data_IF_256237612196
#
_entry.id   IF_256237612196
#
_cell.length_a   1.000
_cell.length_b   1.000
_cell.length_c   1.000
_cell.angle_alpha   90.00
_cell.angle_beta   90.00
_cell.angle_gamma   90.00
#
_symmetry.space_group_name_H-M   'P 1'
#
loop_
_entity.id
_entity.type
_entity.pdbx_description
1 polymer ?
#
# COMPACT_ATOMS: atom_id res chain seq x y z
N UNK A 1 -21.76 2.90 -16.96
CA UNK A 1 -20.35 3.67 -16.84
C UNK A 1 -20.19 5.53 -16.08
N UNK A 2 -19.63 4.56 -14.83
CA UNK A 2 -19.11 6.42 -14.05
C UNK A 2 -17.80 6.36 -14.18
N UNK A 3 -17.00 7.75 -15.19
CA UNK A 3 -16.11 7.83 -14.87
C UNK A 3 -15.89 8.73 -13.53
N UNK A 4 -14.58 8.52 -13.26
CA UNK A 4 -13.89 9.46 -11.73
C UNK A 4 -14.04 10.66 -12.70
N UNK A 5 -14.17 11.94 -11.48
CA UNK A 5 -14.20 13.19 -12.22
C UNK A 5 -12.62 13.68 -11.87
N UNK A 6 -12.67 14.61 -12.34
CA UNK A 6 -11.11 15.08 -12.66
C UNK A 6 -9.98 15.10 -11.37
N UNK A 7 -10.91 15.28 -10.25
CA UNK A 7 -10.58 16.12 -8.87
C UNK A 7 -10.56 14.79 -8.30
N UNK A 8 -11.41 13.39 -8.33
CA UNK A 8 -11.42 12.17 -7.98
C UNK A 8 -10.04 11.52 -8.38
N UNK A 9 -9.77 11.86 -9.70
CA UNK A 9 -8.29 11.10 -10.49
C UNK A 9 -7.46 11.50 -9.70
N UNK A 10 -7.04 13.34 -9.59
CA UNK A 10 -6.01 13.92 -9.11
C UNK A 10 -5.70 13.19 -7.53
N UNK A 11 -6.82 12.92 -6.63
CA UNK A 11 -6.60 12.32 -5.33
C UNK A 11 -6.15 11.08 -5.08
N UNK A 12 -6.70 10.23 -6.50
CA UNK A 12 -5.94 8.78 -6.77
C UNK A 12 -4.42 8.24 -7.18
N UNK A 13 -4.26 9.39 -7.91
CA UNK A 13 -2.90 9.18 -8.64
C UNK A 13 -1.78 10.08 -7.22
N UNK A 14 -2.47 10.95 -6.87
CA UNK A 14 -1.75 11.78 -5.81
C UNK A 14 -1.13 10.77 -4.37
N UNK A 15 -2.48 10.32 -4.05
CA UNK A 15 -2.15 8.98 -3.01
C UNK A 15 -1.50 7.99 -3.48
N UNK A 16 -1.56 6.73 -4.41
CA UNK A 16 0.03 6.29 -5.04
C UNK A 16 1.14 6.88 -4.94
N UNK A 17 1.74 8.23 -5.18
CA UNK A 17 2.84 8.40 -5.44
C UNK A 17 2.95 8.59 -3.93
N UNK A 18 2.23 9.55 -3.08
CA UNK A 18 2.59 9.53 -1.46
C UNK A 18 2.71 8.14 -0.77
N UNK A 19 2.17 7.03 -1.31
CA UNK A 19 2.41 5.94 -0.70
C UNK A 19 3.72 4.98 -1.07
N UNK A 20 4.07 5.57 -2.30
CA UNK A 20 5.36 5.15 -2.79
C UNK A 20 6.27 5.86 -2.10
N UNK A 21 6.06 7.18 -1.84
CA UNK A 21 7.26 7.96 -1.58
C UNK A 21 7.37 7.28 0.00
N UNK A 22 5.85 6.98 0.89
CA UNK A 22 6.10 6.60 2.12
C UNK A 22 6.88 5.51 2.25
N UNK A 23 6.95 4.09 1.60
CA UNK A 23 7.16 2.91 1.33
C UNK A 23 8.72 3.28 1.30
N UNK A 24 9.32 4.36 0.76
CA UNK A 24 10.83 4.35 0.01
C UNK A 24 11.32 5.06 1.56
N UNK A 25 10.91 6.13 2.47
CA UNK A 25 11.23 6.69 3.63
C UNK A 25 11.39 5.53 4.47
N UNK A 26 10.52 4.98 5.00
CA UNK A 26 10.42 4.08 5.75
C UNK A 26 11.45 3.35 5.14
N UNK A 27 11.52 2.72 3.68
CA UNK A 27 12.73 1.50 3.89
C UNK A 27 13.90 1.84 4.11
N UNK A 28 14.23 3.67 3.83
CA UNK A 28 15.69 4.45 4.15
C UNK A 28 15.68 4.43 5.55
N UNK A 29 14.83 4.28 6.51
CA UNK A 29 15.19 4.82 7.83
C UNK A 29 15.06 3.33 8.12
N UNK A 30 14.76 2.12 7.68
CA UNK A 30 15.41 0.82 8.38
C UNK A 30 16.95 0.76 8.28
N UNK A 31 17.71 1.67 7.08
CA UNK A 31 18.74 1.14 7.51
C UNK A 31 19.82 1.57 8.36
N UNK A 32 19.37 2.43 9.32
CA UNK A 32 20.14 2.65 10.82
C UNK A 32 19.84 1.18 11.53
N UNK A 33 20.39 0.91 12.50
CA UNK A 33 20.55 -0.29 12.93
C UNK A 33 19.18 -0.22 14.04
N UNK A 34 19.21 1.02 14.60
CA UNK A 34 17.87 1.11 15.32
C UNK A 34 16.49 1.33 15.24
N UNK A 35 16.33 0.58 13.62
CA UNK A 35 14.93 0.74 13.08
C UNK A 35 14.98 -0.18 12.13
N UNK A 36 15.74 -1.53 11.72
CA UNK A 36 16.34 -2.20 10.98
C UNK A 36 14.45 -3.44 11.01
N UNK A 37 14.07 -3.27 12.05
CA UNK A 37 12.57 -3.53 12.14
C UNK A 37 11.47 -3.61 10.83
N UNK A 38 12.12 -1.70 10.76
CA UNK A 38 10.97 -0.79 9.82
C UNK A 38 10.71 -1.38 8.17
N UNK A 39 11.97 -2.48 8.18
CA UNK A 39 12.28 -2.95 7.03
C UNK A 39 10.99 -3.72 6.55
N UNK A 40 10.58 -4.50 7.72
CA UNK A 40 9.49 -5.70 6.96
C UNK A 40 8.37 -4.02 7.12
N UNK A 41 7.86 -3.49 7.90
CA UNK A 41 7.18 -2.28 7.31
C UNK A 41 7.14 -2.03 6.24
N UNK A 42 8.04 -1.54 5.88
CA UNK A 42 8.22 -0.84 4.22
C UNK A 42 7.84 -2.07 3.31
N UNK A 43 8.13 -3.52 3.18
CA UNK A 43 7.56 -4.38 2.70
C UNK A 43 6.21 -4.78 2.33
N UNK A 44 5.61 -4.86 4.05
CA UNK A 44 4.41 -4.92 4.65
C UNK A 44 3.33 -4.12 3.90
N UNK A 45 3.77 -2.48 2.79
CA UNK A 45 2.90 -1.84 2.48
C UNK A 45 2.74 -1.88 1.17
N UNK A 46 3.43 -2.41 0.33
CA UNK A 46 3.87 -2.92 -1.03
C UNK A 46 2.42 -3.77 -1.09
N UNK A 47 1.56 -4.91 -0.62
CA UNK A 47 0.31 -5.34 -1.17
C UNK A 47 -0.69 -4.01 -1.25
N UNK A 48 -0.80 -3.40 -0.71
CA UNK A 48 -1.90 -2.77 -0.20
C UNK A 48 -1.30 -0.89 -1.97
N UNK A 49 -0.20 -1.42 -2.17
CA UNK A 49 0.31 -0.23 -3.37
C UNK A 49 -0.13 -0.90 -4.88
N UNK A 50 0.02 -2.68 -4.64
CA UNK A 50 -0.81 -3.14 -5.70
C UNK A 50 -2.39 -3.10 -5.55
N UNK A 51 -3.35 -3.20 -4.77
CA UNK A 51 -4.09 -3.20 -4.61
C UNK A 51 -4.80 -1.67 -5.45
N UNK A 52 -4.22 -0.49 -4.76
CA UNK A 52 -4.73 1.04 -5.34
C UNK A 52 -4.05 0.93 -6.89
N UNK A 53 -2.93 -0.10 -7.35
CA UNK A 53 -3.08 -0.68 -8.91
C UNK A 53 -3.99 -0.97 -9.43
N UNK A 54 -4.72 -2.06 -9.20
CA UNK A 54 -5.76 -2.53 -9.71
C UNK A 54 -6.21 -2.05 -9.54
N UNK A 55 -7.21 -1.56 -8.37
CA UNK A 55 -8.47 -0.34 -8.64
C UNK A 55 -8.24 1.07 -9.90
N UNK A 56 -6.70 1.78 -9.83
CA UNK A 56 -6.69 2.55 -10.74
C UNK A 56 -6.62 2.16 -12.06
N UNK A 57 -6.12 1.29 -12.59
CA UNK A 57 -6.40 0.38 -13.73
C UNK A 57 -7.51 -0.10 -14.13
N UNK A 58 -8.24 -0.16 -13.04
CA UNK A 58 -10.06 -0.57 -14.15
C UNK A 58 -10.64 0.73 -13.84
N UNK A 59 -10.49 1.88 -13.05
CA UNK A 59 -10.74 3.14 -13.37
C UNK A 59 -10.32 3.85 -14.97
N UNK A 60 -8.84 3.54 -15.66
CA UNK A 60 -8.53 3.46 -16.51
C UNK A 60 -9.26 3.33 -17.47
N UNK A 61 -10.20 1.82 -17.13
CA UNK A 61 -10.72 1.66 -18.63
C UNK A 61 -12.56 1.70 -17.82
N UNK A 62 -12.63 2.53 -17.49
CA UNK A 62 -14.04 3.02 -17.25
C UNK A 62 -15.15 2.19 -16.75
N UNK A 63 -14.52 1.04 -16.16
CA UNK A 63 -15.04 0.16 -14.56
C UNK A 63 -15.25 -1.00 -15.79
N UNK A 64 -15.37 -1.30 -16.76
CA UNK A 64 -15.81 -1.88 -17.52
C UNK A 64 -15.81 -3.36 -16.83
N UNK A 65 -16.72 -3.98 -17.34
CA UNK A 65 -17.00 -5.39 -16.64
C UNK A 65 -16.53 -6.84 -17.04
N UNK A 66 -15.38 -6.61 -17.63
CA UNK A 66 -14.87 -7.44 -18.84
C UNK A 66 -13.54 -7.82 -17.52
N UNK A 67 -13.18 -7.10 -16.65
CA UNK A 67 -11.76 -6.25 -15.76
C UNK A 67 -12.52 -6.28 -14.67
N UNK A 68 -14.04 -6.67 -14.08
CA UNK A 68 -13.91 -6.90 -12.93
C UNK A 68 -12.98 -7.20 -11.87
N UNK A 69 -12.49 -8.54 -12.45
CA UNK A 69 -11.35 -9.30 -11.90
C UNK A 69 -10.78 -8.46 -10.83
N UNK A 70 -9.75 -7.79 -11.28
CA UNK A 70 -9.75 -6.31 -10.92
C UNK A 70 -9.15 -6.03 -9.30
N UNK A 71 -10.64 -5.66 -9.51
CA UNK A 71 -11.80 -5.80 -8.35
C UNK A 71 -11.80 -6.64 -6.90
N UNK A 72 -11.62 -7.77 -7.39
CA UNK A 72 -11.48 -9.02 -6.52
C UNK A 72 -9.83 -8.85 -6.09
N UNK A 73 -8.96 -8.98 -7.22
CA UNK A 73 -7.47 -8.26 -6.64
C UNK A 73 -7.24 -7.51 -6.08
N UNK A 74 -8.07 -6.56 -6.42
CA UNK A 74 -7.48 -5.39 -5.42
C UNK A 74 -8.06 -5.71 -3.64
N UNK A 75 -9.11 -6.47 -3.46
CA UNK A 75 -9.67 -6.81 -1.93
C UNK A 75 -8.85 -7.83 -1.70
N UNK A 76 -8.18 -8.73 -2.75
CA UNK A 76 -7.20 -10.00 -1.99
C UNK A 76 -5.89 -8.97 -1.54
N UNK A 77 -5.39 -8.32 -2.19
CA UNK A 77 -4.06 -7.20 -1.90
C UNK A 77 -4.52 -6.46 -0.72
N UNK A 78 -5.86 -6.06 -0.41
CA UNK A 78 -5.52 -5.14 0.54
C UNK A 78 -5.74 -5.79 2.01
N UNK A 79 -6.92 -7.31 1.64
CA UNK A 79 -6.64 -8.01 2.87
C UNK A 79 -5.18 -8.16 3.13
N UNK A 80 -4.51 -9.08 2.39
CA UNK A 80 -2.70 -9.10 2.67
C UNK A 80 -2.55 -8.15 3.11
N UNK A 81 -2.28 -6.68 2.69
CA UNK A 81 -1.13 -5.65 2.83
C UNK A 81 -1.56 -5.26 4.52
N UNK A 82 -3.18 -5.32 4.61
CA UNK A 82 -3.41 -4.92 5.74
C UNK A 82 -3.36 -5.67 7.25
N UNK A 83 -3.36 -7.15 6.60
CA UNK A 83 -2.73 -8.30 7.65
C UNK A 83 -1.35 -8.31 7.50
N UNK A 84 0.03 -8.23 6.68
CA UNK A 84 0.78 -7.67 6.56
C UNK A 84 1.39 -6.49 7.16
N UNK A 85 0.97 -5.23 7.52
CA UNK A 85 1.06 -4.42 7.88
C UNK A 85 0.65 -4.45 9.45
N UNK A 86 -0.30 -4.99 10.32
CA UNK A 86 -0.76 -5.83 11.43
C UNK A 86 0.69 -6.51 11.63
N UNK A 87 0.84 -7.51 11.40
CA UNK A 87 1.94 -8.39 11.80
C UNK A 87 3.27 -7.65 11.92
N UNK A 88 3.73 -6.62 11.14
CA UNK A 88 4.96 -5.81 11.05
C UNK A 88 4.49 -5.04 12.11
N UNK A 89 3.61 -4.44 12.66
CA UNK A 89 3.98 -3.47 13.49
C UNK A 89 3.38 -4.20 14.80
N UNK A 90 3.11 -5.58 15.37
CA UNK A 90 3.08 -5.88 16.42
C UNK A 90 5.15 -6.23 16.26
N UNK A 91 5.40 -6.93 15.43
CA UNK A 91 6.95 -6.88 15.77
C UNK A 91 7.75 -5.79 16.01
N UNK A 92 6.97 -4.55 15.45
CA UNK A 92 7.82 -3.48 16.35
C UNK A 92 7.84 -3.25 17.59
N UNK A 93 6.55 -3.68 17.34
CA UNK A 93 6.31 -3.33 19.00
C UNK A 93 6.60 -3.76 20.43
N UNK A 94 7.13 -5.43 19.38
CA UNK A 94 7.58 -6.12 20.22
C UNK A 94 9.08 -6.22 20.74
N UNK A 95 9.58 -5.38 19.42
CA UNK A 95 10.76 -5.04 19.37
C UNK A 95 11.40 -3.60 20.16
N UNK A 96 10.09 -3.59 20.87
CA UNK A 96 10.61 -1.73 21.45
C UNK A 96 11.66 -1.97 22.31
N UNK A 97 12.17 -3.24 23.29
CA UNK A 97 13.03 -3.31 23.96
C UNK A 97 14.36 -3.15 23.83
N UNK A 98 14.80 -3.05 22.19
CA UNK A 98 15.76 -2.89 21.51
C UNK A 98 15.90 -1.34 20.79
N UNK A 99 15.17 -0.38 21.30
CA UNK A 99 15.39 1.00 20.91
C UNK A 99 14.85 1.93 21.63
N UNK A 100 14.83 1.65 23.19
CA UNK A 100 14.70 2.31 24.21
C UNK A 100 15.97 1.96 25.21
#
# INVERSE_FOLDING_TARGET
MHELSFVTWLIHISSVIEWIFAILVINKISTYKKYNLFFWLSLAMVPNLIGAMCAITWHMYDNQENLYGLVSLQGIFTFIGNSTLALAAIIIFKGKETYE
#
